data_IF_935475023213
#
_entry.id   IF_935475023213
#
_cell.length_a   1.000
_cell.length_b   1.000
_cell.length_c   1.000
_cell.angle_alpha   90.00
_cell.angle_beta   90.00
_cell.angle_gamma   90.00
#
_symmetry.space_group_name_H-M   'P 1'
#
loop_
_entity.id
_entity.type
_entity.pdbx_description
1 polymer ?
#
# COMPACT_ATOMS: atom_id res chain seq x y z
N UNK A 1 3.50 1.48 15.44
CA UNK A 1 2.29 1.44 15.29
C UNK A 1 1.51 0.73 15.43
N UNK A 2 0.23 0.61 16.10
CA UNK A 2 -0.26 -0.74 16.13
C UNK A 2 -2.08 -0.12 15.72
N UNK A 3 -1.85 -1.37 14.57
CA UNK A 3 -3.88 -1.04 14.34
C UNK A 3 -5.07 -1.36 14.86
N UNK A 4 -5.09 0.07 15.33
CA UNK A 4 -6.59 -0.35 16.74
C UNK A 4 -7.85 0.31 16.22
N UNK A 5 -8.59 0.22 16.99
CA UNK A 5 -10.47 0.20 16.49
C UNK A 5 -10.30 2.10 16.78
N UNK A 6 -9.83 2.59 17.68
CA UNK A 6 -10.19 3.59 17.99
C UNK A 6 -9.17 5.16 16.77
N UNK A 7 -8.18 4.52 16.04
CA UNK A 7 -8.19 5.01 15.01
C UNK A 7 -8.69 5.14 13.97
N UNK A 8 -9.46 3.94 13.75
CA UNK A 8 -10.70 3.78 12.73
C UNK A 8 -11.95 4.93 12.76
N UNK A 9 -12.52 4.58 14.75
CA UNK A 9 -13.63 5.24 14.87
C UNK A 9 -13.35 6.39 15.11
N UNK A 10 -11.72 7.07 15.10
CA UNK A 10 -11.74 8.58 15.44
C UNK A 10 -12.03 9.53 13.55
N UNK A 11 -12.21 8.60 12.06
CA UNK A 11 -12.40 8.59 11.24
C UNK A 11 -13.50 8.60 10.47
N UNK A 12 -14.83 7.62 11.59
CA UNK A 12 -16.16 7.04 10.85
C UNK A 12 -16.73 7.31 11.87
N UNK A 13 -16.99 7.96 13.00
CA UNK A 13 -17.42 7.90 14.39
C UNK A 13 -17.81 6.43 15.17
N UNK A 14 -17.56 6.60 16.32
CA UNK A 14 -17.61 5.36 17.18
C UNK A 14 -18.92 4.77 16.97
N UNK A 15 -19.70 4.15 16.18
CA UNK A 15 -20.47 3.09 15.72
C UNK A 15 -20.84 1.44 15.72
N UNK A 16 -21.78 0.60 16.38
CA UNK A 16 -21.90 -0.62 15.76
C UNK A 16 -21.28 -1.15 14.67
N UNK A 17 -21.70 -0.34 13.66
CA UNK A 17 -21.24 -0.35 12.24
C UNK A 17 -19.89 -0.24 11.97
N UNK A 18 -19.41 0.89 12.68
CA UNK A 18 -17.94 1.31 12.33
C UNK A 18 -17.46 0.10 13.02
N UNK A 19 -17.82 -0.49 14.57
CA UNK A 19 -16.71 -1.82 15.18
C UNK A 19 -17.08 -2.69 14.11
N UNK A 20 -17.86 -2.99 13.32
CA UNK A 20 -18.11 -4.58 12.77
C UNK A 20 -17.02 -3.86 11.25
N UNK A 21 -17.26 -2.86 10.97
CA UNK A 21 -16.25 -2.70 10.17
C UNK A 21 -15.27 -2.85 9.94
N UNK A 22 -14.39 -2.43 10.76
CA UNK A 22 -13.35 -2.62 11.59
C UNK A 22 -12.76 -3.93 11.57
N UNK A 23 -13.60 -4.59 12.36
CA UNK A 23 -13.68 -6.06 12.39
C UNK A 23 -13.05 -7.00 11.15
N UNK A 24 -14.11 -6.71 10.25
CA UNK A 24 -13.76 -7.22 8.71
C UNK A 24 -12.34 -6.19 8.16
N UNK A 25 -12.57 -5.58 8.43
CA UNK A 25 -10.66 -5.13 7.84
C UNK A 25 -9.48 -6.09 8.71
N UNK A 26 -9.55 -5.90 9.64
CA UNK A 26 -8.28 -6.71 10.38
C UNK A 26 -8.77 -8.19 10.04
N UNK A 27 -9.46 -8.58 10.31
CA UNK A 27 -9.84 -10.32 9.67
C UNK A 27 -9.00 -10.69 8.28
N UNK A 28 -9.91 -9.15 7.27
CA UNK A 28 -8.86 -9.60 6.29
C UNK A 28 -7.46 -9.41 5.91
N UNK A 29 -6.94 -8.21 6.65
CA UNK A 29 -5.38 -8.01 6.61
C UNK A 29 -4.65 -8.97 7.94
N UNK A 30 -5.39 -9.67 8.15
CA UNK A 30 -4.91 -11.32 9.74
C UNK A 30 -5.33 -12.52 8.93
N UNK A 31 -5.41 -12.74 7.05
CA UNK A 31 -5.30 -13.65 6.40
C UNK A 31 -3.86 -14.58 6.58
N UNK A 32 -3.86 -15.62 6.54
CA UNK A 32 -2.84 -16.22 6.70
C UNK A 32 -1.69 -16.63 5.30
N UNK A 33 -2.10 -16.28 4.66
CA UNK A 33 -1.47 -16.45 3.39
C UNK A 33 -0.66 -15.14 3.31
N UNK A 34 -0.87 -13.91 3.72
CA UNK A 34 -0.61 -12.88 3.76
C UNK A 34 1.03 -13.04 5.05
N UNK A 35 2.18 -12.18 4.12
CA UNK A 35 3.30 -12.58 5.02
C UNK A 35 4.22 -11.18 4.96
N UNK A 36 3.94 -10.41 3.73
CA UNK A 36 4.08 -8.83 3.55
C UNK A 36 2.81 -7.97 3.80
N UNK A 37 1.66 -8.28 2.83
CA UNK A 37 0.71 -7.13 2.75
C UNK A 37 -0.45 -7.78 4.41
N UNK A 38 0.24 -7.56 5.24
CA UNK A 38 -0.51 -7.88 6.83
C UNK A 38 -0.69 -6.62 7.54
N UNK A 39 -1.27 -6.89 8.61
CA UNK A 39 -1.07 -5.85 10.18
C UNK A 39 0.32 -5.31 9.85
N UNK A 40 1.39 -5.61 9.80
CA UNK A 40 2.53 -5.02 10.41
C UNK A 40 2.84 -4.08 9.19
N UNK A 41 2.42 -4.69 7.75
CA UNK A 41 2.32 -3.33 6.67
C UNK A 41 0.83 -1.94 6.47
N UNK A 42 0.08 -2.19 7.19
CA UNK A 42 -0.98 -1.93 7.28
C UNK A 42 -0.58 -0.72 8.29
N UNK A 43 0.03 -1.33 9.47
CA UNK A 43 0.34 -0.44 10.75
C UNK A 43 1.50 0.96 10.10
N UNK A 44 2.51 0.35 9.63
CA UNK A 44 3.03 1.40 9.38
C UNK A 44 3.19 2.30 8.06
N UNK A 45 2.11 1.83 7.21
CA UNK A 45 1.60 2.45 5.91
C UNK A 45 0.51 3.90 6.68
N UNK A 46 -0.09 3.43 7.87
CA UNK A 46 -1.22 4.56 8.46
C UNK A 46 -0.37 5.26 9.17
N UNK A 47 1.07 4.70 9.86
CA UNK A 47 1.92 5.79 10.59
C UNK A 47 2.13 7.05 10.09
N UNK A 48 3.01 6.50 8.65
CA UNK A 48 3.46 7.24 7.54
C UNK A 48 2.80 8.61 6.68
N UNK A 49 1.47 7.91 6.77
CA UNK A 49 0.00 8.39 6.28
C UNK A 49 -0.44 9.73 7.61
N UNK A 50 0.47 9.32 8.63
CA UNK A 50 -0.46 10.21 9.62
C UNK A 50 1.40 11.37 9.91
N UNK A 51 2.34 11.04 9.58
CA UNK A 51 3.49 11.79 9.32
C UNK A 51 4.02 12.94 8.43
N UNK A 52 2.85 12.29 7.24
CA UNK A 52 3.17 13.07 5.93
C UNK A 52 1.21 13.79 5.84
N UNK A 53 0.85 13.67 6.71
CA UNK A 53 -0.72 14.39 6.99
C UNK A 53 -0.52 15.81 6.45
N UNK A 54 0.27 16.57 6.84
CA UNK A 54 0.39 18.07 6.59
C UNK A 54 0.42 18.33 5.21
N UNK A 55 0.89 17.31 4.14
CA UNK A 55 1.11 17.44 2.79
C UNK A 55 -0.51 17.26 2.18
N UNK A 56 -1.71 16.63 2.46
CA UNK A 56 -2.70 15.94 2.10
C UNK A 56 -3.76 17.08 1.98
N UNK A 57 -4.93 17.07 1.04
CA UNK A 57 -5.96 18.16 1.19
C UNK A 57 -7.21 17.55 1.63
N UNK A 58 -7.01 16.18 2.00
CA UNK A 58 -8.23 15.42 2.97
C UNK A 58 -7.79 14.13 3.28
N UNK A 59 -6.44 14.58 4.56
CA UNK A 59 -5.92 13.87 5.41
C UNK A 59 -6.83 12.15 6.16
N UNK A 60 -7.97 12.43 6.45
CA UNK A 60 -8.72 11.50 6.70
C UNK A 60 -9.56 10.92 5.04
N UNK A 61 -9.07 11.21 4.12
CA UNK A 61 -9.58 10.09 3.11
C UNK A 61 -8.48 9.65 2.35
N UNK A 62 -7.02 9.95 2.92
CA UNK A 62 -5.82 9.18 2.82
C UNK A 62 -5.66 7.65 3.61
N UNK A 63 -6.26 8.73 5.11
CA UNK A 63 -5.91 7.53 6.11
C UNK A 63 -6.64 6.31 5.80
N UNK A 64 -8.15 6.22 5.41
CA UNK A 64 -8.98 5.39 5.37
C UNK A 64 -8.95 4.74 3.77
N UNK A 65 -8.42 5.33 3.16
CA UNK A 65 -7.99 4.65 1.75
C UNK A 65 -6.51 3.77 2.20
N UNK A 66 -5.80 4.04 2.84
CA UNK A 66 -4.49 3.59 3.53
C UNK A 66 -5.27 1.93 4.81
N UNK A 67 -6.42 1.78 4.70
CA UNK A 67 -6.74 0.95 5.78
C UNK A 67 -7.19 0.17 5.08
N UNK A 68 -7.91 0.23 3.24
CA UNK A 68 -8.45 -0.46 2.12
C UNK A 68 -7.44 -1.02 1.29
N UNK A 69 -6.16 -0.07 0.86
CA UNK A 69 -5.63 -0.19 -0.22
C UNK A 69 -5.22 -1.93 -0.59
N UNK A 70 -5.12 -2.58 0.02
CA UNK A 70 -4.94 -4.02 0.15
C UNK A 70 -5.72 -5.15 0.60
N UNK A 71 -6.56 -4.34 1.20
CA UNK A 71 -8.00 -5.35 2.12
C UNK A 71 -8.39 -6.64 1.43
N UNK A 72 -8.24 -6.23 -0.07
CA UNK A 72 -8.48 -7.67 -0.95
C UNK A 72 -7.08 -8.00 -1.42
N UNK A 73 -6.66 -9.05 -1.36
CA UNK A 73 -5.23 -9.42 -1.71
C UNK A 73 -5.15 -10.98 -1.70
N UNK A 74 -5.22 -11.56 -2.99
CA UNK A 74 -4.88 -12.54 -3.71
C UNK A 74 -3.82 -12.35 -4.63
N UNK A 75 -2.42 -13.04 -4.19
CA UNK A 75 -1.87 -13.04 -5.53
C UNK A 75 -1.53 -13.81 -6.83
N UNK A 76 -2.98 -14.34 -7.14
CA UNK A 76 -3.10 -15.13 -8.37
C UNK A 76 -4.32 -14.13 -9.19
N UNK A 77 -4.87 -12.76 -8.56
CA UNK A 77 -5.57 -11.76 -9.03
C UNK A 77 -4.88 -11.00 -9.93
N UNK A 78 -5.85 -10.18 -10.21
CA UNK A 78 -4.94 -8.94 -11.14
C UNK A 78 -6.04 -7.66 -10.78
N UNK A 79 -7.04 -8.33 -9.76
CA UNK A 79 -7.98 -6.51 -9.96
C UNK A 79 -8.25 -6.41 -8.39
N UNK A 80 -7.04 -6.80 -7.40
CA UNK A 80 -7.11 -6.15 -5.96
C UNK A 80 -7.62 -5.51 -5.68
N UNK A 81 -6.79 -3.54 -6.22
CA UNK A 81 -7.19 -2.44 -5.88
C UNK A 81 -8.77 -2.48 -6.39
N UNK A 82 -9.14 -3.13 -7.52
CA UNK A 82 -10.39 -2.81 -8.10
C UNK A 82 -11.63 -3.48 -6.79
N UNK A 83 -11.37 -4.34 -6.40
CA UNK A 83 -12.05 -5.54 -5.21
C UNK A 83 -11.92 -4.52 -3.82
N UNK A 84 -10.76 -4.15 -3.50
CA UNK A 84 -10.39 -3.14 -2.25
C UNK A 84 -11.35 -2.10 -2.47
N UNK A 85 -11.13 -0.91 -3.46
CA UNK A 85 -12.37 -0.09 -3.83
C UNK A 85 -13.39 -0.11 -3.80
N UNK A 86 -14.17 -1.29 -4.01
CA UNK A 86 -15.55 -1.96 -3.91
C UNK A 86 -15.88 -2.52 -2.43
N UNK A 87 -14.44 -2.77 -1.78
CA UNK A 87 -15.23 -3.22 -0.49
C UNK A 87 -15.21 -1.32 0.14
N UNK A 88 -14.10 -0.36 0.10
CA UNK A 88 -14.34 0.45 0.71
C UNK A 88 -15.61 1.00 0.52
N UNK A 89 -15.81 1.31 -0.91
CA UNK A 89 -17.34 1.91 -1.20
C UNK A 89 -18.55 1.64 -0.54
N UNK A 90 -18.44 -0.20 0.05
CA UNK A 90 -19.59 -0.89 0.45
C UNK A 90 -19.38 -0.67 2.25
N UNK A 91 -17.87 -0.59 3.02
CA UNK A 91 -17.71 -0.75 4.22
C UNK A 91 -17.89 0.80 4.82
N UNK A 92 -17.28 1.68 4.33
CA UNK A 92 -18.10 2.88 4.58
C UNK A 92 -19.22 3.71 4.51
N UNK A 93 -19.88 2.90 3.45
CA UNK A 93 -21.12 3.62 3.14
C UNK A 93 -21.93 4.44 4.32
N UNK A 94 -22.32 5.09 4.48
CA UNK A 94 -23.22 5.71 5.50
C UNK A 94 -21.97 5.98 7.24
N UNK A 95 -21.21 5.87 6.73
CA UNK A 95 -20.21 6.53 7.92
C UNK A 95 -19.10 7.55 7.38
N UNK A 96 -19.15 7.75 6.03
CA UNK A 96 -18.85 9.19 6.03
C UNK A 96 -19.05 9.45 4.51
N UNK A 97 -19.22 11.08 4.51
CA UNK A 97 -20.00 11.80 3.18
C UNK A 97 -19.74 11.11 1.99
N UNK A 98 -20.42 11.11 0.73
CA UNK A 98 -20.27 10.55 -0.43
C UNK A 98 -19.05 11.14 -0.92
N UNK A 99 -18.40 11.97 -0.98
CA UNK A 99 -17.53 12.62 -1.95
C UNK A 99 -16.22 12.13 -0.87
N UNK A 100 -16.56 11.77 0.20
CA UNK A 100 -15.03 11.46 0.88
C UNK A 100 -14.83 9.71 0.37
N UNK A 101 -16.01 9.08 0.48
CA UNK A 101 -16.44 7.65 0.19
C UNK A 101 -15.95 7.65 -1.72
N UNK A 102 -15.79 8.51 -2.67
CA UNK A 102 -15.84 8.84 -3.93
C UNK A 102 -14.17 8.62 -3.71
N UNK A 103 -13.71 9.76 -2.95
CA UNK A 103 -11.69 10.05 -3.07
C UNK A 103 -11.27 8.70 -2.35
N UNK A 104 -12.08 8.05 -1.56
CA UNK A 104 -11.19 7.27 -1.08
C UNK A 104 -11.12 5.77 -2.00
N UNK A 105 -11.89 5.45 -2.60
CA UNK A 105 -12.10 4.66 -3.58
C UNK A 105 -11.56 5.01 -4.80
N UNK A 106 -11.21 6.58 -5.36
CA UNK A 106 -9.89 6.61 -5.88
C UNK A 106 -8.81 6.47 -5.70
N UNK A 107 -8.58 7.17 -4.27
CA UNK A 107 -7.33 6.46 -3.96
C UNK A 107 -6.64 5.26 -3.90
N UNK A 108 -7.55 4.34 -3.63
CA UNK A 108 -7.53 2.62 -3.29
C UNK A 108 -7.09 2.36 -4.69
N UNK A 109 -7.26 2.87 -5.86
CA UNK A 109 -7.38 2.40 -7.05
C UNK A 109 -6.10 3.06 -7.29
N UNK A 110 -5.52 4.03 -7.20
CA UNK A 110 -4.50 4.78 -7.42
C UNK A 110 -2.84 3.75 -7.12
N UNK A 111 -3.22 3.32 -6.19
CA UNK A 111 -2.17 2.09 -5.52
C UNK A 111 -1.49 0.94 -6.75
N UNK A 112 -2.97 0.51 -7.37
CA UNK A 112 -2.29 0.14 -8.72
C UNK A 112 -1.29 -0.07 -9.51
N UNK A 113 -0.66 1.39 -9.95
CA UNK A 113 0.23 1.56 -10.69
C UNK A 113 1.10 3.10 -9.61
N UNK A 114 0.63 3.72 -8.34
CA UNK A 114 1.76 4.21 -8.08
C UNK A 114 1.85 5.43 -8.58
N UNK A 115 1.02 5.93 -9.21
CA UNK A 115 0.99 7.10 -10.07
C UNK A 115 0.34 8.52 -9.75
N UNK A 116 0.32 9.48 -9.09
CA UNK A 116 -0.41 10.01 -9.10
C UNK A 116 0.51 11.70 -9.97
N UNK A 117 -0.87 12.27 -10.53
CA UNK A 117 -0.49 13.73 -11.27
C UNK A 117 -0.02 14.48 -10.20
N UNK A 118 0.61 15.38 -10.92
CA UNK A 118 1.64 16.41 -9.97
C UNK A 118 0.82 16.96 -9.47
N UNK A 119 -0.59 17.51 -9.41
CA UNK A 119 -1.15 18.07 -8.32
C UNK A 119 -1.98 17.23 -7.54
N UNK A 120 -1.81 15.61 -7.46
CA UNK A 120 -2.62 14.89 -6.59
C UNK A 120 -2.03 14.85 -5.39
N UNK A 121 -2.28 15.66 -4.32
CA UNK A 121 -1.70 15.38 -2.72
C UNK A 121 -2.17 14.75 -2.14
N UNK A 122 -3.07 13.89 -1.84
CA UNK A 122 -3.85 13.25 -1.34
C UNK A 122 -3.10 11.71 -1.87
N UNK A 123 -3.01 11.28 -3.16
CA UNK A 123 -2.52 10.18 -4.50
C UNK A 123 -1.02 10.45 -3.41
N UNK A 124 -0.02 11.59 -3.81
CA UNK A 124 0.81 12.03 -3.02
C UNK A 124 1.24 10.97 -1.86
N UNK A 125 0.74 11.55 -1.03
CA UNK A 125 0.84 11.19 0.13
C UNK A 125 0.47 9.77 0.46
N UNK A 126 -0.36 9.04 -0.47
CA UNK A 126 -0.85 7.69 -0.29
C UNK A 126 -0.01 6.69 -0.77
N UNK A 127 0.30 7.30 -1.84
CA UNK A 127 1.75 6.39 -2.43
C UNK A 127 3.19 6.58 -1.99
N UNK A 128 3.45 7.44 -1.14
CA UNK A 128 4.92 8.09 -0.41
C UNK A 128 4.88 6.75 0.71
N UNK A 129 3.51 6.79 1.56
CA UNK A 129 3.65 6.13 2.44
C UNK A 129 3.77 4.58 1.98
N UNK A 130 3.08 4.30 1.26
CA UNK A 130 2.48 2.57 0.91
C UNK A 130 4.06 2.22 -0.01
N UNK A 131 4.74 2.79 -0.66
CA UNK A 131 6.23 3.16 -1.29
C UNK A 131 7.34 2.47 -0.48
N UNK A 132 7.25 3.57 0.87
CA UNK A 132 8.44 3.83 1.42
C UNK A 132 9.20 2.50 2.19
N UNK A 133 8.76 1.30 2.09
CA UNK A 133 10.00 0.02 2.05
C UNK A 133 11.09 0.21 1.33
N UNK A 134 10.67 0.44 0.52
CA UNK A 134 11.59 0.44 -0.59
C UNK A 134 12.62 1.52 -0.85
N UNK A 135 12.69 2.35 0.10
CA UNK A 135 14.04 3.32 0.95
C UNK A 135 14.17 2.15 2.55
N UNK A 136 14.07 1.49 3.05
CA UNK A 136 14.30 1.37 3.67
C UNK A 136 15.80 0.63 3.81
N UNK A 137 16.46 0.29 4.88
CA UNK A 137 18.11 -0.09 4.78
C UNK A 137 17.93 -1.36 4.37
N UNK A 138 19.39 -1.96 3.67
CA UNK A 138 19.06 -2.67 2.84
C UNK A 138 18.86 -4.37 3.34
N UNK A 139 19.47 -4.03 4.60
CA UNK A 139 18.38 -5.46 5.46
C UNK A 139 17.24 -6.06 5.22
N UNK A 140 16.78 -4.51 5.74
CA UNK A 140 14.84 -4.35 6.27
C UNK A 140 14.22 -4.90 4.64
N UNK A 141 14.95 -4.29 3.60
CA UNK A 141 14.28 -4.18 2.49
C UNK A 141 14.65 -5.66 1.36
N UNK A 142 15.79 -6.21 2.50
CA UNK A 142 15.63 -7.84 1.76
C UNK A 142 14.66 -8.74 2.55
N UNK A 143 14.07 -8.28 3.74
CA UNK A 143 13.03 -8.68 4.77
C UNK A 143 11.92 -8.53 3.92
N UNK A 144 11.66 -7.90 3.43
CA UNK A 144 10.43 -7.30 2.18
C UNK A 144 10.62 -8.47 0.96
N UNK A 145 11.58 -8.34 0.49
CA UNK A 145 11.74 -9.10 -0.76
C UNK A 145 11.47 -10.66 -0.59
N UNK A 146 12.33 -11.08 0.34
CA UNK A 146 11.61 -12.14 1.16
C UNK A 146 10.24 -12.55 1.44
N UNK A 147 9.38 -11.71 1.97
CA UNK A 147 8.25 -11.99 2.38
C UNK A 147 7.17 -12.04 0.99
N UNK A 148 7.28 -10.58 0.59
CA UNK A 148 7.24 -10.77 -1.55
C UNK A 148 7.14 -12.59 -1.93
N UNK A 149 8.04 -12.94 -1.85
CA UNK A 149 8.66 -14.08 -2.43
C UNK A 149 7.90 -15.65 -1.46
N UNK A 150 7.56 -15.26 -0.28
CA UNK A 150 6.87 -16.22 -0.45
C UNK A 150 5.29 -16.42 -0.58
N UNK A 151 4.74 -14.97 -0.24
CA UNK A 151 3.52 -14.86 -1.20
C UNK A 151 3.33 -15.37 -2.40
N UNK A 152 4.32 -15.16 -3.52
CA UNK A 152 4.60 -16.06 -4.38
C UNK A 152 4.91 -17.84 -4.39
N UNK A 153 4.55 -17.99 -3.15
CA UNK A 153 5.16 -19.69 -3.72
C UNK A 153 4.47 -20.27 -4.32
N UNK A 154 3.53 -20.25 -4.80
CA UNK A 154 2.62 -20.85 -5.81
C UNK A 154 3.29 -20.70 -7.05
N UNK A 155 4.11 -19.85 -7.17
CA UNK A 155 4.98 -19.96 -8.27
C UNK A 155 6.28 -20.72 -8.16
N UNK A 156 6.04 -21.07 -9.79
CA UNK A 156 7.71 -21.62 -9.97
C UNK A 156 8.78 -20.66 -9.81
N UNK A 157 10.08 -20.83 -9.66
CA UNK A 157 11.07 -19.49 -9.53
C UNK A 157 11.23 -18.79 -10.74
N UNK A 158 11.21 -19.53 -11.95
CA UNK A 158 11.45 -18.32 -13.46
C UNK A 158 10.24 -17.81 -13.51
N UNK A 159 9.04 -18.37 -13.27
CA UNK A 159 7.26 -17.11 -13.51
C UNK A 159 7.52 -16.08 -12.81
N UNK A 160 8.04 -16.71 -11.32
CA UNK A 160 7.87 -15.17 -9.80
C UNK A 160 9.01 -14.09 -10.33
N UNK A 161 10.31 -14.82 -10.79
CA UNK A 161 11.78 -13.96 -11.32
C UNK A 161 10.99 -12.91 -12.47
N UNK A 162 11.25 -13.54 -13.46
CA UNK A 162 9.67 -12.79 -14.16
C UNK A 162 9.15 -11.47 -14.16
N UNK A 163 7.97 -12.17 -13.37
CA UNK A 163 7.20 -11.18 -13.02
C UNK A 163 7.75 -10.31 -11.69
N UNK A 164 8.79 -10.16 -10.98
CA UNK A 164 9.26 -9.72 -9.86
C UNK A 164 9.87 -8.58 -10.96
N UNK A 165 11.04 -8.99 -12.16
CA UNK A 165 11.49 -7.72 -12.74
C UNK A 165 10.56 -7.03 -13.43
N UNK A 166 9.43 -7.52 -14.24
CA UNK A 166 8.44 -6.92 -14.39
C UNK A 166 7.84 -5.71 -13.70
N UNK A 167 7.69 -5.98 -12.13
CA UNK A 167 7.02 -5.08 -11.39
C UNK A 167 8.39 -3.87 -10.88
N UNK A 168 9.60 -4.71 -10.98
CA UNK A 168 10.40 -3.32 -10.28
C UNK A 168 10.99 -2.50 -11.65
N UNK A 169 10.73 -3.27 -12.79
CA UNK A 169 10.92 -2.10 -13.68
C UNK A 169 9.84 -1.21 -14.23
N UNK A 170 8.80 -1.44 -14.03
CA UNK A 170 7.59 -0.58 -14.07
C UNK A 170 8.15 0.93 -12.64
N UNK A 171 8.11 -0.02 -11.40
CA UNK A 171 8.62 1.24 -10.41
C UNK A 171 9.70 2.02 -11.22
N UNK A 172 11.02 1.72 -11.32
CA UNK A 172 11.82 2.29 -11.77
C UNK A 172 12.41 3.46 -13.01
N UNK A 173 10.93 2.86 -13.74
CA UNK A 173 10.51 3.67 -14.93
C UNK A 173 9.52 5.14 -14.82
N UNK A 174 8.73 5.01 -13.29
CA UNK A 174 8.32 6.02 -12.73
C UNK A 174 9.10 7.22 -12.75
N UNK A 175 8.81 8.70 -12.99
CA UNK A 175 9.95 9.74 -13.43
C UNK A 175 10.41 10.08 -11.54
N UNK A 176 8.99 10.14 -10.93
CA UNK A 176 9.23 10.00 -8.88
C UNK A 176 8.90 8.86 -8.46
N UNK A 177 9.39 7.92 -7.26
CA UNK A 177 9.01 7.18 -6.70
C UNK A 177 7.60 7.88 -5.43
N UNK A 178 8.91 8.98 -5.00
CA UNK A 178 7.87 9.73 -3.98
C UNK A 178 7.87 11.67 -4.67
N UNK A 179 7.01 11.81 -3.98
CA UNK A 179 6.70 13.12 -4.19
C UNK A 179 6.49 14.41 -2.98
N UNK A 180 6.01 13.71 -1.71
CA UNK A 180 6.15 14.73 -0.97
C UNK A 180 7.44 15.43 -0.20
N UNK A 181 7.72 16.51 -0.09
CA UNK A 181 8.60 17.12 0.03
C UNK A 181 9.49 16.23 1.52
N UNK A 182 8.47 15.81 2.02
CA UNK A 182 9.34 14.93 3.58
C UNK A 182 9.99 13.29 2.96
N UNK A 183 9.34 13.07 1.71
CA UNK A 183 9.46 11.64 1.33
C UNK A 183 10.52 12.02 0.44
N UNK A 184 10.77 12.80 -0.15
CA UNK A 184 11.71 13.05 -1.39
C UNK A 184 13.13 12.24 -1.37
N UNK A 185 14.02 13.01 -0.12
CA UNK A 185 14.70 12.16 0.41
C UNK A 185 15.32 10.67 0.31
N UNK A 186 13.92 9.83 0.38
CA UNK A 186 13.43 8.86 0.40
C UNK A 186 13.64 7.82 -1.27
N UNK A 187 13.93 8.68 -2.31
CA UNK A 187 14.16 8.51 -4.33
C UNK A 187 15.31 7.64 -3.95
N UNK A 188 16.56 8.43 -3.51
CA UNK A 188 17.86 7.30 -3.76
C UNK A 188 17.97 6.34 -2.96
N UNK A 189 18.17 5.91 -1.83
CA UNK A 189 18.11 5.00 -1.37
C UNK A 189 16.65 4.03 -1.45
N UNK A 190 15.75 4.29 -2.03
CA UNK A 190 14.67 3.13 -2.45
C UNK A 190 15.00 2.53 -4.38
N UNK A 191 15.47 4.10 -5.32
CA UNK A 191 16.05 2.98 -6.51
C UNK A 191 17.56 2.15 -6.47
N UNK A 192 17.98 2.61 -5.30
CA UNK A 192 19.41 1.79 -5.59
C UNK A 192 19.13 0.62 -4.62
N UNK A 193 18.25 0.12 -3.78
CA UNK A 193 17.64 -0.91 -3.31
C UNK A 193 16.74 -1.70 -4.66
N UNK A 194 15.97 -1.16 -4.96
CA UNK A 194 15.35 -1.64 -6.61
C UNK A 194 16.32 -2.06 -7.79
N UNK A 195 17.70 -1.53 -8.19
CA UNK A 195 18.09 -2.05 -9.10
C UNK A 195 19.25 -3.08 -8.62
N UNK A 196 19.31 -3.02 -7.48
CA UNK A 196 19.92 -4.30 -6.54
C UNK A 196 20.15 -5.64 -6.52
N UNK A 197 17.85 -5.29 -6.56
CA UNK A 197 17.47 -6.79 -6.30
C UNK A 197 17.31 -6.34 -8.28
N UNK A 198 16.95 -6.03 -8.94
CA UNK A 198 16.60 -5.94 -10.38
C UNK A 198 18.14 -6.98 -10.95
N UNK A 199 19.28 -6.43 -10.57
CA UNK A 199 20.37 -6.99 -11.20
C UNK A 199 20.73 -8.14 -10.35
N UNK A 200 20.27 -8.99 -9.56
CA UNK A 200 20.53 -10.17 -8.48
C UNK A 200 19.73 -10.98 -9.39
N UNK A 201 18.33 -10.55 -9.65
CA UNK A 201 17.52 -11.12 -10.09
C UNK A 201 17.97 -12.21 -11.54
N UNK A 202 18.09 -10.98 -12.88
CA UNK A 202 19.04 -10.59 -13.99
C UNK A 202 19.78 -12.06 -14.04
N UNK A 203 20.91 -11.80 -12.81
CA UNK A 203 22.07 -12.65 -13.38
C UNK A 203 21.86 -14.18 -12.56
N UNK A 204 20.58 -14.11 -12.72
CA UNK A 204 19.74 -15.33 -11.66
C UNK A 204 19.02 -16.23 -12.94
N UNK A 205 19.15 -15.63 -13.67
CA UNK A 205 17.83 -16.05 -15.24
C UNK A 205 18.59 -16.39 -16.13
N UNK A 206 20.05 -15.80 -16.37
CA UNK A 206 21.33 -16.08 -17.15
C UNK A 206 21.74 -17.38 -16.97
#
# INVERSE_FOLDING_TARGET
MTVQFEDFAALTEDSPTARTEWAALVDAWSEPHRRYHDLAHLAAVLGLVGELAAHAADPAAVALAAWYHDVAYDPTATDNEEVSAQRALAGLRGLVPDERLAEVARLVRLTAGHAPVDDDTDGAVLCDADLAVLAAPPQAYAGYASAVREEYGHLDDEVFTAGRIAVLESLLDLPRLYRTPTAQPWEAPARANLEAELSLLRARAS
#
